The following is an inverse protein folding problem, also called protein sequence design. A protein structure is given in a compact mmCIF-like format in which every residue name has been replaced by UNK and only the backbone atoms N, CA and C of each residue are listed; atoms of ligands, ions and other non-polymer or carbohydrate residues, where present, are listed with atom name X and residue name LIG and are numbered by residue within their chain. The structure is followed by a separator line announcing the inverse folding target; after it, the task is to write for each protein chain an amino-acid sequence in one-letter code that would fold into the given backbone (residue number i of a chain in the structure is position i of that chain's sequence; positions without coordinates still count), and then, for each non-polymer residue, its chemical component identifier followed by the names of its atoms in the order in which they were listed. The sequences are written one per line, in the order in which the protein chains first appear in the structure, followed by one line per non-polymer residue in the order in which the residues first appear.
data_IF_519448907349
#
_entry.id   IF_519448907349
#
_cell.length_a   1.000
_cell.length_b   1.000
_cell.length_c   1.000
_cell.angle_alpha   90.00
_cell.angle_beta   90.00
_cell.angle_gamma   90.00
#
_symmetry.space_group_name_H-M   'P 1'
#
loop_
_entity.id
_entity.type
_entity.pdbx_description
1 polymer ?
#
# COMPACT_ATOMS: atom_id res chain seq x y z
N UNK A 1 -30.92 6.40 26.11
CA UNK A 1 -30.35 5.10 26.77
C UNK A 1 -30.24 4.15 25.34
N UNK A 2 -30.73 4.38 24.22
CA UNK A 2 -31.34 3.37 23.72
C UNK A 2 -30.20 3.16 22.26
N UNK A 3 -29.44 4.32 21.94
CA UNK A 3 -28.99 4.53 21.13
C UNK A 3 -27.64 3.87 21.30
N UNK A 4 -27.04 3.59 22.39
CA UNK A 4 -25.77 3.22 22.86
C UNK A 4 -25.60 1.52 22.94
N UNK A 5 -26.62 0.68 22.78
CA UNK A 5 -27.07 -0.14 22.81
C UNK A 5 -26.80 -0.80 21.43
N UNK A 6 -26.57 0.09 20.23
CA UNK A 6 -26.79 0.18 19.08
C UNK A 6 -25.33 0.76 18.40
N UNK A 7 -24.96 1.38 19.19
CA UNK A 7 -23.41 1.83 19.09
C UNK A 7 -22.25 1.17 19.19
N UNK A 8 -22.45 0.73 20.58
CA UNK A 8 -21.39 0.06 21.20
C UNK A 8 -20.86 -1.06 19.76
N UNK A 9 -21.77 -2.08 20.33
CA UNK A 9 -21.67 -3.27 18.93
C UNK A 9 -21.00 -2.68 17.42
N UNK A 10 -21.72 -1.51 17.31
CA UNK A 10 -21.31 -1.28 15.81
C UNK A 10 -19.85 -0.81 15.86
N UNK A 11 -19.04 -0.13 17.20
CA UNK A 11 -17.77 0.28 17.25
C UNK A 11 -17.23 -0.88 17.58
N UNK A 12 -17.52 -1.49 18.26
CA UNK A 12 -16.65 -3.27 18.33
C UNK A 12 -16.59 -3.31 17.01
N UNK A 13 -17.84 -4.07 15.87
CA UNK A 13 -17.51 -4.75 14.71
C UNK A 13 -16.93 -3.69 13.82
N UNK A 14 -16.66 -2.37 14.21
CA UNK A 14 -15.45 -1.60 13.22
C UNK A 14 -14.58 -1.87 13.56
N UNK A 15 -14.08 -2.43 14.97
CA UNK A 15 -12.72 -1.69 15.39
C UNK A 15 -12.17 -3.60 14.87
N UNK A 16 -13.05 -4.51 15.55
CA UNK A 16 -12.86 -5.84 14.97
C UNK A 16 -12.56 -6.11 13.66
N UNK A 17 -12.98 -5.37 13.07
CA UNK A 17 -13.08 -5.56 11.16
C UNK A 17 -11.67 -4.78 10.73
N UNK A 18 -11.26 -3.84 11.39
CA UNK A 18 -9.94 -2.82 11.13
C UNK A 18 -9.21 -3.74 11.35
N UNK A 19 -9.04 -3.83 12.95
CA UNK A 19 -7.98 -5.00 12.91
C UNK A 19 -7.86 -5.90 12.45
N UNK A 20 -8.71 -6.60 11.87
CA UNK A 20 -8.80 -7.84 11.21
C UNK A 20 -7.88 -7.06 10.00
N UNK A 21 -8.49 -6.30 9.21
CA UNK A 21 -7.83 -6.13 7.87
C UNK A 21 -6.48 -5.53 8.06
N UNK A 22 -5.93 -4.99 9.01
CA UNK A 22 -4.69 -4.68 9.22
C UNK A 22 -3.97 -5.75 9.60
N UNK A 23 -4.29 -6.91 10.51
CA UNK A 23 -3.54 -7.90 10.13
C UNK A 23 -3.53 -9.04 9.34
N UNK A 24 -4.38 -8.84 8.30
CA UNK A 24 -4.83 -9.50 7.12
C UNK A 24 -3.13 -8.59 6.40
N UNK A 25 -3.36 -7.45 6.03
CA UNK A 25 -2.54 -6.96 5.29
C UNK A 25 -0.99 -7.00 5.69
N UNK A 26 -0.64 -6.96 6.99
CA UNK A 26 0.64 -7.24 7.73
C UNK A 26 0.84 -8.92 6.95
N UNK A 27 -0.38 -10.27 6.95
CA UNK A 27 0.38 -11.27 6.82
C UNK A 27 0.40 -11.39 5.01
N UNK A 28 0.21 -10.24 4.44
CA UNK A 28 0.13 -10.55 2.81
C UNK A 28 0.92 -9.80 2.44
N UNK A 29 2.06 -9.58 3.12
CA UNK A 29 3.33 -8.92 2.89
C UNK A 29 3.39 -7.24 2.07
N UNK A 30 1.88 -6.76 1.95
CA UNK A 30 2.32 -5.74 1.36
C UNK A 30 2.74 -4.35 1.91
N UNK A 31 3.55 -5.08 2.97
CA UNK A 31 4.57 -3.46 3.40
C UNK A 31 6.22 -3.69 2.51
N UNK A 32 6.57 -4.94 2.84
CA UNK A 32 7.69 -5.06 1.95
C UNK A 32 7.67 -4.27 0.32
N UNK A 33 6.59 -4.57 -0.59
CA UNK A 33 6.60 -3.19 -1.68
C UNK A 33 6.76 -1.90 -1.23
N UNK A 34 6.51 -1.63 -0.32
CA UNK A 34 6.78 0.08 0.05
C UNK A 34 8.38 0.02 0.60
N UNK A 35 8.74 -0.58 1.03
CA UNK A 35 10.44 -0.27 0.82
C UNK A 35 11.49 -0.32 -0.54
N UNK A 36 10.88 -0.83 -1.35
CA UNK A 36 10.77 -1.11 -2.59
C UNK A 36 10.73 0.06 -3.42
N UNK A 37 9.45 0.47 -3.11
CA UNK A 37 9.08 1.77 -3.69
C UNK A 37 9.90 2.98 -3.38
N UNK A 38 10.21 2.82 -1.96
CA UNK A 38 10.77 4.39 -1.58
C UNK A 38 11.94 4.16 -2.11
N UNK A 39 13.17 2.75 -2.38
CA UNK A 39 14.13 2.89 -2.78
C UNK A 39 14.21 3.04 -4.09
N UNK A 40 12.99 2.98 -5.26
CA UNK A 40 13.03 3.66 -6.25
C UNK A 40 13.14 5.52 -6.58
N UNK A 41 12.47 5.95 -5.26
CA UNK A 41 12.01 6.93 -4.97
C UNK A 41 13.26 7.71 -4.83
N UNK A 42 14.38 7.20 -4.17
CA UNK A 42 15.48 7.64 -3.93
C UNK A 42 16.35 7.67 -4.59
N UNK A 43 16.34 6.49 -5.61
CA UNK A 43 17.48 5.95 -6.32
C UNK A 43 17.36 6.27 -7.91
N UNK A 44 16.33 5.66 -8.63
CA UNK A 44 16.00 6.34 -9.47
C UNK A 44 15.98 7.57 -10.71
N UNK A 45 16.57 8.38 -9.78
CA UNK A 45 16.55 10.24 -10.32
C UNK A 45 17.80 10.03 -11.21
N UNK A 46 19.12 8.85 -10.92
CA UNK A 46 20.03 9.23 -11.23
C UNK A 46 20.66 8.26 -12.26
N UNK A 47 19.44 7.63 -13.03
CA UNK A 47 19.28 6.44 -14.35
C UNK A 47 19.57 6.98 -15.19
N UNK A 48 20.57 6.78 -16.16
CA UNK A 48 20.48 7.63 -17.69
C UNK A 48 19.51 7.14 -18.52
N UNK A 49 18.50 8.32 -19.03
CA UNK A 49 17.80 7.90 -20.37
C UNK A 49 18.25 7.03 -21.03
N UNK A 50 17.89 5.59 -21.50
CA UNK A 50 18.55 5.08 -22.61
C UNK A 50 18.41 5.62 -23.78
N UNK A 51 19.73 5.56 -24.56
CA UNK A 51 19.82 6.03 -25.80
C UNK A 51 19.03 5.99 -26.59
N UNK A 52 18.16 7.57 -27.55
CA UNK A 52 17.11 6.87 -28.43
C UNK A 52 17.18 5.49 -29.35
N UNK A 53 16.52 4.47 -29.37
CA UNK A 53 16.49 3.78 -30.41
C UNK A 53 16.74 4.26 -31.85
N UNK A 54 18.01 4.72 -32.28
CA UNK A 54 17.66 4.69 -33.73
C UNK A 54 16.82 4.17 -35.15
N UNK A 55 16.02 3.96 -34.43
CA UNK A 55 14.62 3.59 -35.67
C UNK A 55 14.76 3.79 -36.97
N UNK A 56 15.86 4.12 -37.53
CA UNK A 56 15.94 4.52 -39.32
C UNK A 56 17.28 4.28 -40.35
N UNK A 57 17.85 2.71 -40.14
CA UNK A 57 18.41 2.97 -41.02
C UNK A 57 18.35 1.44 -42.00
N UNK A 58 17.47 1.35 -42.50
CA UNK A 58 17.45 0.52 -43.72
C UNK A 58 16.62 0.98 -45.00
#
# INVERSE_FOLDING_TARGET
MTILLYLIPAALALGALGLAAFLWSLRSGQFEDLDGAAHRILFDDDAPLPPPARSGQN
#
